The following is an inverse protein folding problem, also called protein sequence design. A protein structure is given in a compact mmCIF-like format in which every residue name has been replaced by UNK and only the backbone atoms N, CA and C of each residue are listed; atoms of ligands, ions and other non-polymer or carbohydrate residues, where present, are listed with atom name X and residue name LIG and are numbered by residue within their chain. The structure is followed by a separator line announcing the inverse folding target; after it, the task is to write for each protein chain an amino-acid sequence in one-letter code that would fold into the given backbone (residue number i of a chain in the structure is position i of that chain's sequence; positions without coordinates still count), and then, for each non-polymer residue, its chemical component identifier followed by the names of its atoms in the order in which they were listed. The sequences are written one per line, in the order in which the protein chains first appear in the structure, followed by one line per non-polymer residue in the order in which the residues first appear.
data_IF_023262585853
#
_entry.id   IF_023262585853
#
_cell.length_a   1.000
_cell.length_b   1.000
_cell.length_c   1.000
_cell.angle_alpha   90.00
_cell.angle_beta   90.00
_cell.angle_gamma   90.00
#
_symmetry.space_group_name_H-M   'P 1'
#
loop_
_entity.id
_entity.type
_entity.pdbx_description
1 polymer ?
#
# COMPACT_ATOMS: atom_id res chain seq x y z
N UNK A 1 4.85 -6.40 -22.18
CA UNK A 1 5.46 -5.84 -21.29
C UNK A 1 5.85 -4.81 -21.44
N UNK A 2 5.36 -3.74 -20.87
CA UNK A 2 6.40 -2.39 -20.94
C UNK A 2 7.27 -2.07 -20.14
N UNK A 3 8.29 -2.24 -20.26
CA UNK A 3 9.43 -1.83 -19.31
C UNK A 3 10.40 -0.27 -19.42
N UNK A 4 10.23 0.04 -18.29
CA UNK A 4 10.75 1.67 -18.06
C UNK A 4 11.49 1.11 -16.80
N UNK A 5 13.15 2.07 -17.42
CA UNK A 5 14.21 1.88 -16.81
C UNK A 5 14.39 3.34 -16.71
N UNK A 6 14.89 4.06 -15.31
CA UNK A 6 15.58 5.29 -15.08
C UNK A 6 16.16 5.62 -14.12
N UNK A 7 17.20 6.29 -14.36
CA UNK A 7 18.08 7.12 -12.99
C UNK A 7 17.70 7.89 -11.54
N UNK A 8 16.03 8.39 -12.30
CA UNK A 8 15.30 8.97 -11.47
C UNK A 8 14.08 8.77 -11.45
N UNK A 9 13.19 8.79 -10.28
CA UNK A 9 12.08 8.42 -10.15
C UNK A 9 11.71 9.69 -10.48
N UNK A 10 10.68 9.48 -11.75
CA UNK A 10 9.82 11.07 -12.50
C UNK A 10 8.59 11.29 -11.59
N UNK A 11 8.59 12.84 -10.62
CA UNK A 11 7.35 12.85 -9.89
C UNK A 11 5.98 12.41 -10.38
N UNK A 12 6.02 12.33 -11.72
CA UNK A 12 4.60 11.68 -12.25
C UNK A 12 4.44 11.00 -12.37
N UNK A 13 5.42 9.64 -11.96
CA UNK A 13 4.82 8.17 -11.97
C UNK A 13 3.98 7.26 -10.71
N UNK A 14 3.89 8.72 -9.93
CA UNK A 14 3.30 8.59 -8.10
C UNK A 14 1.07 8.39 -9.18
N UNK A 15 1.52 9.27 -10.24
CA UNK A 15 0.48 9.76 -10.60
C UNK A 15 -0.73 7.94 -10.64
N UNK A 16 -0.40 7.12 -10.82
CA UNK A 16 -0.46 5.74 -11.33
C UNK A 16 -1.04 5.35 -10.15
N UNK A 17 -0.75 5.87 -9.02
CA UNK A 17 -0.87 5.60 -7.51
C UNK A 17 -1.40 6.48 -6.39
N UNK A 18 -1.83 7.11 -6.84
CA UNK A 18 -2.27 8.98 -6.53
C UNK A 18 -3.65 8.84 -6.55
N UNK A 19 -4.22 8.14 -5.96
CA UNK A 19 -5.45 8.52 -5.39
C UNK A 19 -5.96 9.59 -4.74
N UNK A 20 -6.38 11.02 -4.49
CA UNK A 20 -6.45 11.79 -3.61
C UNK A 20 -7.17 11.75 -2.33
N UNK A 21 -5.93 11.46 -2.07
CA UNK A 21 -6.28 11.05 0.34
C UNK A 21 -6.38 13.02 0.45
N UNK A 22 -7.70 12.19 1.72
CA UNK A 22 -8.14 13.47 2.32
C UNK A 22 -7.51 13.24 3.74
N UNK A 23 -8.00 14.20 4.92
CA UNK A 23 -6.83 14.22 5.92
C UNK A 23 -8.28 14.39 6.89
N UNK A 24 -8.12 13.61 7.93
CA UNK A 24 -9.26 13.24 8.44
C UNK A 24 -9.53 14.50 9.50
N UNK A 25 -8.53 15.34 9.67
CA UNK A 25 -8.90 16.66 10.08
C UNK A 25 -9.53 17.62 9.50
N UNK A 26 -9.70 17.05 7.72
CA UNK A 26 -10.24 18.22 7.42
C UNK A 26 -11.69 18.00 7.35
N UNK A 27 -12.46 16.69 7.89
CA UNK A 27 -13.62 16.23 8.28
C UNK A 27 -13.97 16.34 9.24
N UNK A 28 -13.28 16.09 10.37
CA UNK A 28 -13.53 17.04 11.45
C UNK A 28 -14.21 18.25 11.69
N UNK A 29 -13.41 19.44 11.01
CA UNK A 29 -13.72 21.12 10.41
C UNK A 29 -14.99 20.88 9.89
N UNK A 30 -15.86 20.07 8.56
CA UNK A 30 -16.82 20.23 7.91
C UNK A 30 -17.92 19.40 9.02
N UNK A 31 -17.47 18.73 10.00
CA UNK A 31 -18.34 18.20 11.21
C UNK A 31 -18.99 19.22 12.08
N UNK A 32 -17.88 19.74 12.26
CA UNK A 32 -18.05 20.88 13.21
C UNK A 32 -18.98 22.40 12.73
N UNK A 33 -18.69 22.26 11.66
CA UNK A 33 -19.82 23.88 11.29
C UNK A 33 -20.94 23.97 11.25
N UNK A 34 -21.75 23.03 11.22
CA UNK A 34 -23.63 22.79 11.62
C UNK A 34 -23.98 21.52 11.19
N UNK A 35 -25.11 21.05 11.87
CA UNK A 35 -25.49 20.20 11.45
C UNK A 35 -25.81 19.28 10.32
N UNK A 36 -26.13 20.25 9.25
CA UNK A 36 -26.44 20.65 7.57
C UNK A 36 -24.94 19.43 7.04
N UNK A 37 -24.08 20.11 8.25
CA UNK A 37 -22.37 19.85 7.26
C UNK A 37 -22.15 18.13 7.66
N UNK A 38 -22.69 18.15 9.30
CA UNK A 38 -22.31 17.09 9.43
C UNK A 38 -22.87 16.03 9.15
N UNK A 39 -24.03 15.68 8.93
CA UNK A 39 -24.88 14.87 7.80
C UNK A 39 -24.27 14.70 6.40
N UNK A 40 -24.11 15.56 5.53
CA UNK A 40 -23.61 15.41 4.56
C UNK A 40 -22.45 14.90 4.78
N UNK A 41 -21.18 15.40 5.37
CA UNK A 41 -20.23 13.80 6.17
C UNK A 41 -20.33 12.70 5.86
N UNK A 42 -21.47 12.59 6.87
CA UNK A 42 -22.07 11.56 7.24
C UNK A 42 -21.98 10.82 6.28
N UNK A 43 -23.10 10.74 5.66
CA UNK A 43 -24.34 10.40 4.35
C UNK A 43 -23.14 10.64 3.08
N UNK A 44 -22.07 11.08 3.06
CA UNK A 44 -20.84 10.74 1.82
C UNK A 44 -19.82 9.47 2.15
N UNK A 45 -20.03 8.24 1.54
CA UNK A 45 -19.19 7.26 1.49
C UNK A 45 -17.40 7.50 1.11
N UNK A 46 -17.58 7.95 -0.46
CA UNK A 46 -16.49 8.63 -0.75
C UNK A 46 -15.72 9.09 -0.07
N UNK A 47 -16.38 10.26 0.75
CA UNK A 47 -15.04 10.89 1.81
C UNK A 47 -14.40 10.15 2.62
N UNK A 48 -14.91 8.89 3.13
CA UNK A 48 -14.14 7.79 3.63
C UNK A 48 -13.45 6.99 2.82
N UNK A 49 -13.20 7.02 1.85
CA UNK A 49 -12.61 5.52 1.21
C UNK A 49 -11.16 5.73 0.72
N UNK A 50 -10.69 7.08 1.30
CA UNK A 50 -9.18 7.68 0.96
C UNK A 50 -8.90 8.57 1.87
N UNK A 51 -7.88 7.77 2.66
CA UNK A 51 -7.26 8.52 4.16
C UNK A 51 -5.82 8.76 4.43
N UNK A 52 -5.53 9.86 4.44
CA UNK A 52 -3.98 10.39 4.79
C UNK A 52 -3.60 10.60 5.89
N UNK A 53 -2.59 9.89 6.43
CA UNK A 53 -2.00 10.28 8.06
C UNK A 53 -3.21 9.47 9.22
N UNK A 54 -2.81 7.84 8.62
CA UNK A 54 -3.22 6.87 9.73
C UNK A 54 -4.56 5.94 9.40
N UNK A 55 -5.08 5.57 10.72
CA UNK A 55 -5.83 4.76 10.62
C UNK A 55 -7.15 5.35 11.33
N UNK A 56 -8.32 5.63 10.08
CA UNK A 56 -9.47 6.25 11.11
C UNK A 56 -9.72 5.38 12.23
N UNK A 57 -9.99 6.08 13.38
CA UNK A 57 -10.69 4.50 14.18
C UNK A 57 -11.52 3.70 13.78
N UNK A 58 -11.04 2.38 14.21
CA UNK A 58 -11.44 1.01 13.83
C UNK A 58 -13.04 1.71 14.22
N UNK A 59 -13.45 2.55 14.74
CA UNK A 59 -14.98 2.49 15.26
C UNK A 59 -15.78 3.62 14.18
N UNK A 60 -14.96 4.63 13.36
CA UNK A 60 -15.37 5.24 12.65
C UNK A 60 -15.53 4.26 10.96
N UNK A 61 -14.48 3.46 10.61
CA UNK A 61 -14.47 2.49 9.95
C UNK A 61 -15.89 1.08 9.79
N UNK A 62 -15.91 0.77 11.25
CA UNK A 62 -16.32 -0.25 11.23
C UNK A 62 -18.21 -0.05 11.77
N UNK A 63 -18.79 1.15 11.59
CA UNK A 63 -19.80 1.79 11.57
C UNK A 63 -20.60 1.87 10.43
N UNK A 64 -20.18 2.81 9.53
CA UNK A 64 -20.36 3.48 8.37
C UNK A 64 -19.98 2.93 7.06
N UNK A 65 -20.74 1.83 6.78
CA UNK A 65 -20.82 1.37 5.04
C UNK A 65 -20.05 -0.43 4.61
N UNK A 66 -20.65 -0.89 4.50
CA UNK A 66 -19.72 -2.19 4.48
C UNK A 66 -19.43 -2.70 3.34
N UNK A 67 -20.14 -1.91 2.45
CA UNK A 67 -19.39 -2.19 0.75
C UNK A 67 -18.56 -1.68 0.06
N UNK A 68 -18.13 -0.46 0.67
CA UNK A 68 -16.87 0.22 -0.27
C UNK A 68 -15.24 -0.02 -0.27
N UNK A 69 -14.73 -0.18 -1.54
CA UNK A 69 -13.38 -0.13 -0.96
C UNK A 69 -12.63 0.88 -0.08
N UNK A 70 -11.39 0.61 0.12
CA UNK A 70 -11.17 1.31 1.29
C UNK A 70 -9.46 1.23 0.66
N UNK A 71 -8.68 3.14 0.57
CA UNK A 71 -7.12 3.41 0.14
C UNK A 71 -6.97 3.96 1.45
N UNK A 72 -5.89 3.52 2.22
CA UNK A 72 -5.29 4.08 2.91
C UNK A 72 -3.81 4.25 2.60
N UNK A 73 -3.39 5.50 2.97
CA UNK A 73 -2.15 5.99 3.41
C UNK A 73 -1.34 5.73 5.10
N UNK A 74 -0.54 5.29 5.08
CA UNK A 74 -0.20 5.77 6.60
C UNK A 74 1.30 5.65 6.83
N UNK A 75 1.81 6.48 7.52
CA UNK A 75 3.29 7.00 7.48
C UNK A 75 3.60 6.30 9.08
N UNK A 76 4.43 5.40 9.04
CA UNK A 76 4.83 4.71 10.62
C UNK A 76 3.59 4.88 11.50
N UNK A 77 2.18 4.32 11.47
CA UNK A 77 1.27 4.14 12.20
C UNK A 77 1.33 2.44 12.67
N UNK A 78 1.52 1.98 14.67
CA UNK A 78 1.44 0.37 14.64
C UNK A 78 -0.38 0.41 14.64
N UNK A 79 -0.92 1.12 14.65
CA UNK A 79 -2.61 0.83 14.34
C UNK A 79 -2.62 -0.14 13.16
N UNK A 80 -2.35 0.16 12.51
CA UNK A 80 -2.97 -0.18 11.00
C UNK A 80 -2.92 -1.97 11.04
N UNK A 81 -2.02 -2.30 11.93
CA UNK A 81 -2.14 -3.87 12.41
C UNK A 81 -3.37 -4.20 12.43
N UNK A 82 -4.26 -3.91 13.68
CA UNK A 82 -5.28 -4.48 14.27
C UNK A 82 -6.55 -4.26 13.02
N UNK A 83 -6.19 -3.00 12.03
CA UNK A 83 -7.37 -2.86 10.78
C UNK A 83 -6.66 -3.61 10.14
N UNK A 84 -5.47 -4.25 9.64
CA UNK A 84 -5.50 -5.39 8.43
C UNK A 84 -6.08 -7.04 8.74
N UNK A 85 -6.02 -6.90 10.05
CA UNK A 85 -5.99 -8.31 10.81
C UNK A 85 -7.46 -8.36 10.82
N UNK A 86 -8.35 -7.06 10.54
CA UNK A 86 -9.94 -7.37 10.83
C UNK A 86 -10.33 -8.33 9.61
N UNK A 87 -11.25 -9.34 9.70
CA UNK A 87 -11.68 -10.51 8.45
C UNK A 87 -12.43 -9.73 7.76
N UNK A 88 -13.15 -8.83 8.02
CA UNK A 88 -14.17 -7.39 7.10
C UNK A 88 -13.09 -6.53 6.56
N UNK A 89 -11.75 -7.02 6.65
CA UNK A 89 -10.65 -5.38 5.76
C UNK A 89 -11.69 -5.48 4.57
N UNK A 90 -11.77 -3.93 3.98
CA UNK A 90 -12.13 -3.38 2.67
C UNK A 90 -11.39 -2.99 2.29
N UNK A 91 -9.55 -3.10 2.35
CA UNK A 91 -8.25 -2.68 1.96
C UNK A 91 -8.10 -2.83 1.06
N UNK A 92 -8.63 -2.33 -0.31
CA UNK A 92 -7.90 -2.65 -1.31
C UNK A 92 -6.63 -1.67 -2.28
N UNK A 93 -6.38 -0.73 -1.37
CA UNK A 93 -5.09 0.02 -1.64
C UNK A 93 -4.60 0.66 -0.32
N UNK A 94 -3.56 0.15 -0.09
CA UNK A 94 -2.40 0.65 0.68
C UNK A 94 -1.30 0.93 0.51
N UNK A 95 -0.81 2.31 0.90
CA UNK A 95 0.05 3.16 0.96
C UNK A 95 0.65 3.12 2.14
N UNK A 96 2.46 2.91 2.33
CA UNK A 96 2.82 2.59 3.54
C UNK A 96 4.38 2.88 3.02
N UNK A 97 4.21 4.52 3.76
CA UNK A 97 5.58 5.20 4.26
C UNK A 97 6.39 5.31 5.37
N UNK A 98 7.91 4.99 5.32
CA UNK A 98 8.54 4.98 5.98
C UNK A 98 8.26 3.37 7.33
N UNK A 99 8.58 1.84 6.73
CA UNK A 99 8.08 0.82 7.19
C UNK A 99 9.38 0.27 7.81
N UNK A 100 9.38 0.93 9.24
CA UNK A 100 10.78 -0.56 9.75
C UNK A 100 10.79 -1.74 9.88
N UNK A 101 11.51 -2.62 10.30
CA UNK A 101 12.14 -3.58 10.55
C UNK A 101 11.30 -4.40 10.85
N UNK A 102 11.02 -3.96 12.55
CA UNK A 102 9.90 -4.76 13.23
C UNK A 102 8.47 -4.47 12.83
N UNK A 103 8.28 -3.59 11.84
CA UNK A 103 6.90 -4.07 11.09
C UNK A 103 6.46 -4.95 9.86
N UNK A 104 7.81 -5.37 9.20
CA UNK A 104 7.38 -6.45 8.33
C UNK A 104 6.95 -7.41 9.01
N UNK A 105 7.98 -7.63 10.17
CA UNK A 105 7.66 -9.05 10.62
C UNK A 105 6.42 -9.33 11.05
N UNK A 106 5.76 -8.37 11.64
CA UNK A 106 4.56 -8.21 12.11
C UNK A 106 3.13 -8.95 10.95
N UNK A 107 3.88 -8.11 9.95
CA UNK A 107 2.76 -8.29 9.01
C UNK A 107 2.93 -9.70 7.87
N UNK A 108 3.87 -10.48 8.09
CA UNK A 108 3.86 -11.47 7.35
C UNK A 108 2.97 -12.52 8.21
N UNK A 109 2.24 -11.82 9.31
CA UNK A 109 0.99 -12.64 10.11
C UNK A 109 -0.29 -12.49 9.68
N UNK A 110 -0.34 -11.30 9.05
CA UNK A 110 -1.63 -10.99 8.63
C UNK A 110 -1.66 -11.08 6.90
N UNK A 111 -3.39 -11.21 6.69
CA UNK A 111 -4.23 -11.61 5.74
C UNK A 111 -4.54 -10.43 4.86
N UNK A 112 -4.34 -10.65 3.65
CA UNK A 112 -4.69 -9.16 2.92
C UNK A 112 -5.75 -9.23 1.37
N UNK A 113 -6.64 -10.59 1.68
CA UNK A 113 -7.17 -11.27 0.40
C UNK A 113 -7.58 -9.72 -0.52
N UNK A 114 -8.55 -9.03 -0.43
CA UNK A 114 -9.00 -7.91 -1.49
C UNK A 114 -7.91 -7.04 -1.47
N UNK A 115 -6.62 -7.20 -0.97
CA UNK A 115 -5.31 -5.52 -1.79
C UNK A 115 -5.06 -6.32 -2.82
N UNK A 116 -5.45 -4.68 -3.91
CA UNK A 116 -5.08 -4.99 -5.00
C UNK A 116 -4.08 -3.88 -5.64
N UNK A 117 -3.84 -2.91 -4.26
CA UNK A 117 -2.37 -1.54 -4.85
C UNK A 117 -2.25 -1.97 -3.44
N UNK A 118 -0.58 -2.30 -3.49
CA UNK A 118 0.41 -2.08 -2.52
C UNK A 118 1.55 -1.67 -2.91
N UNK A 119 1.63 0.11 -1.82
CA UNK A 119 2.77 0.87 -2.50
C UNK A 119 3.37 0.87 -0.83
N UNK A 120 4.73 0.02 -0.95
CA UNK A 120 5.41 0.37 0.53
C UNK A 120 6.53 0.56 0.28
N UNK A 121 7.31 1.70 1.33
CA UNK A 121 8.52 2.18 1.26
C UNK A 121 9.29 2.00 2.40
N UNK A 122 10.20 1.31 2.35
CA UNK A 122 11.28 1.49 3.81
C UNK A 122 11.71 2.61 4.32
N UNK A 123 11.86 2.16 5.80
CA UNK A 123 12.53 3.51 6.08
C UNK A 123 14.32 3.18 6.40
N UNK A 124 15.31 3.49 5.43
CA UNK A 124 16.14 2.98 5.49
C UNK A 124 17.04 1.81 5.08
N UNK A 125 18.07 1.53 4.20
CA UNK A 125 18.73 -0.01 3.90
C UNK A 125 18.41 -0.87 5.36
N UNK A 126 16.86 -1.19 5.87
CA UNK A 126 17.04 -2.39 6.35
C UNK A 126 17.63 -4.16 6.12
N UNK A 127 18.64 -4.20 6.94
CA UNK A 127 18.87 -5.07 6.33
C UNK A 127 17.52 -6.83 6.59
N UNK A 128 16.78 -6.47 5.97
CA UNK A 128 15.82 -7.77 6.50
C UNK A 128 16.22 -8.72 5.67
N UNK A 129 16.43 -10.18 6.53
CA UNK A 129 16.32 -11.23 5.77
C UNK A 129 14.63 -11.89 5.25
N UNK A 130 14.99 -12.52 4.46
CA UNK A 130 14.01 -13.39 3.70
C UNK A 130 12.57 -12.89 4.29
N UNK A 131 11.59 -12.47 4.16
CA UNK A 131 10.50 -12.23 4.41
C UNK A 131 9.51 -12.26 3.18
N UNK A 132 7.97 -12.35 4.06
CA UNK A 132 6.14 -12.95 3.55
C UNK A 132 5.61 -11.81 3.58
N UNK A 133 4.97 -10.56 2.73
CA UNK A 133 4.51 -9.99 2.55
C UNK A 133 2.75 -10.22 2.71
N UNK A 134 2.09 -10.42 3.69
CA UNK A 134 0.99 -10.84 4.26
C UNK A 134 0.38 -12.35 4.13
N UNK A 135 2.04 -13.25 4.49
CA UNK A 135 1.63 -14.44 4.67
C UNK A 135 1.05 -15.47 3.50
N UNK A 136 1.65 -14.53 2.24
CA UNK A 136 1.34 -15.17 1.19
C UNK A 136 -0.46 -14.69 0.95
N UNK A 137 -1.05 -14.32 1.80
CA UNK A 137 -2.46 -14.18 1.46
C UNK A 137 -3.05 -12.59 0.59
N UNK A 138 -2.31 -12.35 -0.72
CA UNK A 138 -2.30 -11.37 -1.60
C UNK A 138 -3.08 -11.45 -2.51
N UNK A 139 -3.74 -13.18 -2.63
CA UNK A 139 -4.48 -12.90 -4.08
C UNK A 139 -4.88 -12.38 -5.27
N UNK A 140 -5.39 -11.16 -4.72
CA UNK A 140 -6.36 -10.20 -5.59
C UNK A 140 -4.80 -8.76 -6.05
N UNK A 141 -3.90 -9.20 -6.01
CA UNK A 141 -2.13 -7.96 -5.55
C UNK A 141 -2.59 -8.03 -7.46
N UNK A 142 -2.85 -6.85 -7.91
CA UNK A 142 -2.20 -6.04 -9.54
C UNK A 142 -1.22 -5.62 -9.58
N UNK A 143 -1.20 -4.41 -8.46
CA UNK A 143 -0.35 -3.97 -8.44
C UNK A 143 0.68 -3.57 -7.02
N UNK A 144 2.40 -3.97 -7.59
CA UNK A 144 3.02 -3.67 -6.39
C UNK A 144 4.05 -2.51 -6.51
N UNK A 145 4.43 -1.66 -5.61
CA UNK A 145 5.39 -1.20 -5.16
C UNK A 145 6.27 -1.06 -4.53
N UNK A 146 7.18 -1.37 -4.41
CA UNK A 146 8.48 -1.90 -3.65
C UNK A 146 9.49 -0.48 -3.65
N UNK A 147 9.81 0.59 -2.48
CA UNK A 147 10.86 1.13 -2.68
C UNK A 147 11.71 1.38 -1.42
N UNK A 148 13.13 1.66 -1.34
CA UNK A 148 14.25 1.23 -0.29
C UNK A 148 14.25 0.15 0.24
N UNK A 149 13.81 -1.17 -0.98
CA UNK A 149 14.21 -2.47 -0.48
C UNK A 149 15.58 -3.38 -1.39
N UNK A 150 16.04 -3.89 0.06
CA UNK A 150 17.47 -4.69 -0.56
C UNK A 150 17.06 -6.18 -1.28
N UNK A 151 16.11 -6.48 -0.13
CA UNK A 151 15.32 -7.65 -0.34
C UNK A 151 13.95 -8.15 -0.73
N UNK A 152 13.87 -9.13 -1.83
CA UNK A 152 12.34 -8.95 -1.91
C UNK A 152 11.61 -9.73 -1.51
N UNK A 153 10.42 -9.72 -1.09
CA UNK A 153 9.34 -10.78 -0.71
C UNK A 153 9.57 -12.39 -1.29
N UNK A 154 9.57 -13.16 -0.69
CA UNK A 154 9.48 -14.55 -1.08
C UNK A 154 7.77 -14.83 -1.71
N UNK A 155 6.48 -13.73 -1.43
CA UNK A 155 5.34 -13.75 -2.12
C UNK A 155 5.62 -14.37 -3.41
N UNK A 156 4.22 -15.09 -3.87
CA UNK A 156 4.08 -15.66 -5.11
C UNK A 156 2.75 -14.43 -5.96
N UNK A 157 2.80 -14.02 -6.92
CA UNK A 157 2.20 -12.48 -7.15
C UNK A 157 1.79 -13.30 -8.59
N UNK A 158 0.87 -13.82 -8.51
CA UNK A 158 -0.05 -15.17 -10.19
C UNK A 158 -0.85 -13.52 -10.62
N UNK A 159 -1.37 -12.47 -9.77
CA UNK A 159 -2.21 -12.23 -10.64
C UNK A 159 -1.56 -10.63 -10.87
N UNK A 160 -0.29 -10.41 -10.75
CA UNK A 160 0.59 -9.15 -11.13
C UNK A 160 0.58 -8.37 -12.16
N UNK A 161 0.16 -7.42 -11.99
CA UNK A 161 0.21 -6.70 -13.66
C UNK A 161 1.14 -5.44 -13.62
N UNK A 162 1.10 -4.58 -12.69
CA UNK A 162 2.39 -3.58 -12.13
C UNK A 162 3.01 -4.16 -11.49
N UNK A 163 4.41 -3.92 -12.16
CA UNK A 163 5.57 -3.89 -10.96
C UNK A 163 6.80 -2.83 -11.35
N UNK A 164 6.84 -2.07 -9.58
CA UNK A 164 7.58 -0.52 -9.46
C UNK A 164 8.92 -0.81 -8.35
N UNK A 165 9.88 -0.99 -8.77
CA UNK A 165 11.36 -1.36 -7.91
C UNK A 165 11.86 -0.17 -7.89
N UNK A 166 12.50 0.89 -7.28
CA UNK A 166 12.84 2.08 -6.26
C UNK A 166 14.20 1.50 -5.00
N UNK A 167 15.40 0.86 -5.96
CA UNK A 167 16.06 0.24 -5.32
C UNK A 167 17.65 0.71 -4.87
N UNK A 168 18.32 0.97 -4.00
CA UNK A 168 19.51 0.97 -3.82
C UNK A 168 20.41 0.48 -4.36
N UNK A 169 22.06 1.06 -3.91
CA UNK A 169 22.98 0.37 -4.92
C UNK A 169 22.55 -1.38 -4.97
N UNK A 170 23.64 -2.75 -5.15
CA UNK A 170 23.23 -3.56 -5.27
C UNK A 170 22.29 -4.53 -5.30
N UNK A 171 21.47 -4.19 -5.88
CA UNK A 171 20.06 -4.99 -6.66
C UNK A 171 20.43 -6.32 -7.01
N UNK A 172 20.20 -7.71 -6.68
CA UNK A 172 20.15 -8.27 -6.98
C UNK A 172 18.65 -9.14 -7.89
N UNK A 173 19.49 -9.18 -9.70
CA UNK A 173 17.82 -9.55 -10.60
C UNK A 173 17.59 -10.85 -10.38
N UNK A 174 18.05 -11.73 -9.82
CA UNK A 174 17.74 -13.11 -9.37
C UNK A 174 16.24 -13.33 -8.53
N UNK A 175 15.77 -12.39 -7.83
CA UNK A 175 14.58 -12.20 -7.10
C UNK A 175 13.45 -12.00 -8.27
N UNK A 176 14.15 -10.62 -8.98
CA UNK A 176 12.91 -10.39 -10.05
C UNK A 176 12.72 -11.26 -11.10
N UNK A 177 13.76 -12.12 -11.52
CA UNK A 177 13.15 -13.15 -12.28
C UNK A 177 12.36 -14.38 -12.13
N UNK A 178 12.72 -14.41 -10.83
CA UNK A 178 11.74 -15.51 -10.41
C UNK A 178 9.97 -14.50 -9.88
N UNK A 179 10.21 -13.32 -10.15
CA UNK A 179 8.64 -13.13 -9.55
C UNK A 179 7.93 -12.68 -11.12
N UNK A 180 9.13 -12.55 -12.01
CA UNK A 180 8.44 -12.10 -13.36
C UNK A 180 8.18 -13.72 -14.16
N UNK A 181 8.80 -14.28 -13.81
CA UNK A 181 8.20 -16.55 -14.26
C UNK A 181 6.92 -16.38 -13.53
N UNK A 182 6.77 -16.06 -12.28
CA UNK A 182 5.74 -16.34 -10.87
C UNK A 182 4.53 -15.33 -11.79
N UNK A 183 4.63 -14.39 -12.60
CA UNK A 183 3.29 -13.09 -12.84
C UNK A 183 2.72 -13.37 -14.10
N UNK A 184 2.90 -14.36 -14.89
CA UNK A 184 2.60 -14.28 -16.41
C UNK A 184 1.63 -13.36 -17.02
N UNK A 185 1.11 -12.22 -16.16
CA UNK A 185 0.17 -10.99 -16.40
C UNK A 185 0.72 -9.95 -16.16
N UNK A 186 2.04 -9.42 -16.36
CA UNK A 186 2.46 -8.59 -15.85
C UNK A 186 2.93 -7.85 -17.28
N UNK A 187 2.04 -6.45 -17.30
CA UNK A 187 1.58 -5.98 -18.30
C UNK A 187 3.36 -4.57 -18.02
N UNK A 188 3.61 -3.77 -17.06
CA UNK A 188 4.19 -2.81 -16.53
C UNK A 188 4.72 -3.14 -15.62
N UNK A 189 6.41 -3.56 -16.10
CA UNK A 189 7.76 -3.32 -15.00
C UNK A 189 8.73 -1.64 -14.94
N UNK A 190 8.63 -1.31 -13.83
CA UNK A 190 9.62 -0.15 -13.56
C UNK A 190 10.85 -0.21 -12.94
N UNK A 191 11.69 -0.16 -13.58
CA UNK A 191 12.85 -0.41 -12.36
C UNK A 191 13.51 1.30 -12.44
N UNK A 192 13.75 1.27 -11.15
CA UNK A 192 14.41 2.66 -11.29
C UNK A 192 15.56 2.49 -9.70
N UNK A 193 16.74 3.63 -10.13
CA UNK A 193 18.10 3.44 -9.18
C UNK A 193 17.54 4.81 -8.34
N UNK A 194 17.61 4.71 -6.95
CA UNK A 194 17.47 5.78 -6.26
C UNK A 194 19.17 6.20 -5.63
N UNK A 195 19.40 7.68 -5.93
CA UNK A 195 20.73 7.79 -5.61
C UNK A 195 20.60 8.73 -4.31
N UNK A 196 21.08 8.07 -3.15
CA UNK A 196 21.21 8.41 -1.72
C UNK A 196 22.12 9.50 -1.77
#
# INVERSE_FOLDING_TARGET
MRLVVGARAPTNYTLLWDTPFTYKRDFIGLQQVCRFWCNVVIQTPSLWNNFKDGVPSIQWCRFRHVSVSLSIFVMSDPNIVGFLWSPTSRIERLHWDQLGIGDVERYSKYTAPRLCNLFLRAQHHTGWREYTLFGAHTVALRRLALHCFHTLPKNNFANLRHLELAHGSGFDPDPVLHWLAASPLIENLVLWQTIY
#
